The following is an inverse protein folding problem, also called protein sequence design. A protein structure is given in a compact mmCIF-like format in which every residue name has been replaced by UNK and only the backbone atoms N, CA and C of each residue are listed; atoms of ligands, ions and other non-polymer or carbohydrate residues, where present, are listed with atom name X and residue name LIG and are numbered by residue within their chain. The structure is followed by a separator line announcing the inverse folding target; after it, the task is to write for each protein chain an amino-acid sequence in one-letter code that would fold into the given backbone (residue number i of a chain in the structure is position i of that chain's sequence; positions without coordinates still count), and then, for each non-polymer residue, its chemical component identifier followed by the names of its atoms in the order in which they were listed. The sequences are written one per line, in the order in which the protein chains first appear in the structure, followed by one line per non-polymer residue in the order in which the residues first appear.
data_IF_365717827205
#
_entry.id   IF_365717827205
#
_cell.length_a   1.000
_cell.length_b   1.000
_cell.length_c   1.000
_cell.angle_alpha   90.00
_cell.angle_beta   90.00
_cell.angle_gamma   90.00
#
_symmetry.space_group_name_H-M   'P 1'
#
loop_
_entity.id
_entity.type
_entity.pdbx_description
1 polymer ?
#
# COMPACT_ATOMS: atom_id res chain seq x y z
N UNK A 1 1.55 12.28 -36.30
CA UNK A 1 2.65 11.95 -34.85
C UNK A 1 1.73 12.49 -33.47
N UNK A 2 0.67 11.12 -32.95
CA UNK A 2 0.04 10.93 -31.41
C UNK A 2 0.62 11.79 -30.61
N UNK A 3 0.56 13.12 -29.85
CA UNK A 3 1.22 13.66 -28.86
C UNK A 3 0.90 12.54 -27.34
N UNK A 4 1.59 12.04 -26.74
CA UNK A 4 1.61 11.56 -25.50
C UNK A 4 0.58 12.42 -24.42
N UNK A 5 -0.41 11.59 -24.73
CA UNK A 5 -1.28 12.89 -23.33
C UNK A 5 -1.07 12.25 -21.79
N UNK A 6 -0.53 13.35 -21.28
CA UNK A 6 0.36 13.16 -19.65
C UNK A 6 -0.95 12.98 -18.95
N UNK A 7 -1.20 12.44 -18.13
CA UNK A 7 -2.43 11.86 -16.81
C UNK A 7 -2.51 13.17 -16.06
N UNK A 8 -3.64 13.96 -16.31
CA UNK A 8 -4.60 14.73 -15.52
C UNK A 8 -4.79 14.73 -14.35
N UNK A 9 -3.77 15.55 -13.20
CA UNK A 9 -4.39 15.79 -11.78
C UNK A 9 -6.10 15.37 -11.46
N UNK A 10 -6.45 14.56 -11.18
CA UNK A 10 -7.74 14.42 -10.42
C UNK A 10 -7.90 14.96 -9.06
N UNK A 11 -7.95 15.70 -8.50
CA UNK A 11 -8.50 16.34 -7.52
C UNK A 11 -9.65 16.13 -6.72
N UNK A 12 -9.68 14.86 -6.09
CA UNK A 12 -10.79 14.11 -5.23
C UNK A 12 -10.76 15.06 -3.78
N UNK A 13 -11.36 15.96 -3.28
CA UNK A 13 -12.26 17.09 -2.38
C UNK A 13 -12.60 15.68 -1.55
N UNK A 14 -11.83 15.52 0.03
CA UNK A 14 -12.20 14.74 1.05
C UNK A 14 -13.07 15.25 1.90
N UNK A 15 -14.36 15.77 2.03
CA UNK A 15 -15.41 15.87 2.81
C UNK A 15 -15.08 15.68 4.75
N UNK A 16 -14.35 16.61 5.48
CA UNK A 16 -14.10 16.58 6.59
C UNK A 16 -15.10 16.38 7.60
N UNK A 17 -15.63 16.43 8.10
CA UNK A 17 -16.67 16.84 9.19
C UNK A 17 -15.97 17.47 10.30
N UNK A 18 -16.52 18.21 10.90
CA UNK A 18 -15.73 19.26 12.57
C UNK A 18 -14.20 19.47 12.83
N UNK A 19 -14.00 20.28 13.05
CA UNK A 19 -13.48 21.18 14.15
C UNK A 19 -12.62 22.33 13.73
N UNK A 20 -13.17 23.56 13.86
CA UNK A 20 -12.06 24.64 13.84
C UNK A 20 -10.65 24.48 14.72
N UNK A 21 -9.72 24.02 13.92
CA UNK A 21 -8.33 24.57 14.08
C UNK A 21 -7.41 24.79 13.35
N UNK A 22 -6.74 25.91 13.01
CA UNK A 22 -6.26 26.81 11.47
C UNK A 22 -5.15 25.51 11.22
N UNK A 23 -5.43 24.38 10.54
CA UNK A 23 -4.17 23.35 10.20
C UNK A 23 -4.39 24.03 8.48
N UNK A 24 -2.79 24.58 8.44
CA UNK A 24 -2.54 24.68 7.27
C UNK A 24 -3.09 23.73 6.29
N UNK A 25 -3.89 24.15 4.96
CA UNK A 25 -4.06 22.87 4.08
C UNK A 25 -3.00 22.25 3.39
N UNK A 26 -2.59 21.20 4.12
CA UNK A 26 -1.71 20.52 3.45
C UNK A 26 -2.22 19.92 2.36
N UNK A 27 -3.26 20.33 1.13
CA UNK A 27 -3.61 19.09 0.36
C UNK A 27 -2.38 18.27 0.13
N UNK A 28 -3.22 16.87 -0.25
CA UNK A 28 -2.48 16.03 -1.25
C UNK A 28 -2.86 15.85 -2.47
N UNK A 29 -1.61 15.65 -3.37
CA UNK A 29 -1.56 15.74 -4.63
C UNK A 29 -1.70 13.97 -4.74
N UNK A 30 -2.48 13.26 -5.46
CA UNK A 30 -2.90 11.38 -5.72
C UNK A 30 -2.41 11.42 -7.23
N UNK A 31 -0.85 10.46 -6.82
CA UNK A 31 -0.40 10.16 -8.07
C UNK A 31 -0.76 8.62 -8.22
N UNK A 32 -1.72 8.64 -9.29
CA UNK A 32 -1.78 7.40 -10.27
C UNK A 32 -0.88 6.23 -10.46
N UNK A 33 -0.05 5.49 -9.92
CA UNK A 33 1.37 5.16 -10.71
C UNK A 33 0.82 3.52 -11.03
N UNK A 34 -0.60 2.91 -10.89
CA UNK A 34 -0.85 1.50 -11.37
C UNK A 34 -2.27 1.29 -10.98
N UNK A 35 -3.36 1.05 -11.58
CA UNK A 35 -4.73 0.56 -11.06
C UNK A 35 -4.45 0.54 -9.79
N UNK A 36 -5.56 1.32 -9.14
CA UNK A 36 -5.93 0.52 -7.16
C UNK A 36 -4.10 1.04 -6.85
N UNK A 37 -3.44 2.05 -6.70
CA UNK A 37 -2.17 2.21 -6.54
C UNK A 37 -2.05 3.79 -6.71
N UNK A 38 -2.99 4.59 -5.60
CA UNK A 38 -2.51 6.05 -5.51
C UNK A 38 -1.63 6.57 -4.68
N UNK A 39 -0.69 7.17 -4.99
CA UNK A 39 0.38 7.62 -3.79
C UNK A 39 -0.06 9.01 -3.17
N UNK A 40 -0.55 9.46 -2.23
CA UNK A 40 -0.74 10.81 -1.84
C UNK A 40 0.67 11.43 -1.39
N UNK A 41 0.82 12.31 -2.23
CA UNK A 41 1.84 13.52 -2.33
C UNK A 41 2.16 14.35 -1.07
N UNK A 42 2.11 15.06 -1.06
CA UNK A 42 2.25 16.01 0.09
C UNK A 42 2.51 17.42 -1.15
N UNK A 43 1.72 18.04 -0.51
CA UNK A 43 1.84 19.33 -2.03
C UNK A 43 2.29 20.52 -1.85
N UNK A 44 3.27 20.03 -0.71
CA UNK A 44 4.96 20.29 -0.37
C UNK A 44 5.87 20.71 -1.20
N UNK A 45 5.76 20.09 -2.87
CA UNK A 45 6.72 19.89 -3.25
C UNK A 45 6.74 21.16 -4.07
N UNK A 46 8.22 21.44 -3.56
CA UNK A 46 8.92 22.73 -4.59
C UNK A 46 8.78 22.80 -5.76
N UNK A 47 7.78 23.75 -6.41
CA UNK A 47 7.69 23.60 -8.18
C UNK A 47 9.07 23.72 -8.42
N UNK A 48 10.42 24.18 -7.90
CA UNK A 48 11.80 24.65 -7.90
C UNK A 48 12.23 23.23 -8.04
N UNK A 49 11.59 22.49 -7.77
CA UNK A 49 12.09 21.10 -7.31
C UNK A 49 13.38 20.38 -8.67
N UNK A 50 13.97 20.07 -9.00
CA UNK A 50 14.83 19.47 -9.57
C UNK A 50 13.73 18.10 -10.29
N UNK A 51 13.76 17.95 -11.79
CA UNK A 51 12.76 16.58 -11.87
C UNK A 51 13.19 15.63 -11.89
N UNK A 52 15.01 15.63 -11.93
CA UNK A 52 15.36 13.88 -11.55
C UNK A 52 15.01 13.70 -10.33
N UNK A 53 15.28 14.26 -9.24
CA UNK A 53 14.88 14.52 -7.85
C UNK A 53 13.52 13.91 -7.37
N UNK A 54 12.22 14.79 -8.47
CA UNK A 54 10.91 14.24 -8.10
C UNK A 54 10.34 12.89 -7.98
N UNK A 55 11.01 12.42 -10.36
CA UNK A 55 10.94 11.65 -10.19
C UNK A 55 11.72 10.35 -9.25
N UNK A 56 12.73 10.36 -8.86
CA UNK A 56 13.14 9.72 -7.69
C UNK A 56 12.45 9.60 -6.47
N UNK A 57 12.10 10.77 -6.27
CA UNK A 57 11.17 10.33 -4.48
C UNK A 57 9.82 9.79 -5.17
N UNK A 58 9.12 10.21 -6.33
CA UNK A 58 7.61 9.39 -6.32
C UNK A 58 7.94 8.16 -6.98
N UNK A 59 8.86 7.43 -7.62
CA UNK A 59 9.47 6.17 -7.67
C UNK A 59 9.84 5.25 -6.41
N UNK A 60 10.96 5.62 -5.13
CA UNK A 60 10.71 5.41 -4.06
C UNK A 60 9.73 5.48 -3.09
N UNK A 61 8.30 5.91 -3.35
CA UNK A 61 7.74 6.21 -2.76
C UNK A 61 6.41 4.86 -3.10
N UNK A 62 6.51 4.65 -4.48
CA UNK A 62 6.03 3.32 -5.27
C UNK A 62 6.62 2.43 -4.46
N UNK A 63 8.04 2.11 -4.53
CA UNK A 63 8.67 0.88 -4.54
C UNK A 63 8.20 0.27 -3.14
N UNK A 64 8.17 1.43 -2.20
CA UNK A 64 8.08 1.40 -0.74
C UNK A 64 6.73 0.98 -0.24
N UNK A 65 5.58 1.37 -0.88
CA UNK A 65 4.40 1.36 -1.18
C UNK A 65 3.89 -0.38 -1.33
N UNK A 66 4.46 -0.71 -2.27
CA UNK A 66 4.99 -2.27 -2.89
C UNK A 66 5.17 -3.55 -2.25
N UNK A 67 6.62 -2.60 -1.81
CA UNK A 67 7.13 -3.79 -0.60
C UNK A 67 6.33 -3.86 0.46
N UNK A 68 5.96 -2.58 0.95
CA UNK A 68 4.94 -3.25 2.51
C UNK A 68 3.69 -4.13 2.02
N UNK A 69 2.96 -4.09 0.71
CA UNK A 69 1.92 -4.38 0.19
C UNK A 69 2.32 -6.58 0.66
N UNK A 70 3.31 -6.28 -0.55
CA UNK A 70 4.26 -7.36 -0.55
C UNK A 70 4.58 -8.17 1.11
N UNK A 71 4.98 -7.49 1.81
CA UNK A 71 5.32 -8.02 3.30
C UNK A 71 4.10 -8.74 3.78
N UNK A 72 2.80 -7.92 3.50
CA UNK A 72 1.64 -8.36 4.24
C UNK A 72 1.14 -9.32 3.64
N UNK A 73 1.04 -9.17 2.36
CA UNK A 73 0.92 -10.98 1.57
C UNK A 73 1.96 -12.06 2.71
N UNK A 74 3.41 -11.80 2.51
CA UNK A 74 3.98 -12.86 2.97
C UNK A 74 3.73 -13.25 4.49
N UNK A 75 3.24 -12.17 5.16
CA UNK A 75 2.55 -12.76 6.46
C UNK A 75 1.60 -13.39 6.82
N UNK A 76 0.62 -13.16 5.36
CA UNK A 76 -0.57 -13.43 5.57
C UNK A 76 -0.55 -15.40 5.53
N UNK A 77 0.24 -15.59 4.15
CA UNK A 77 0.91 -16.52 3.77
C UNK A 77 1.44 -17.17 4.79
N UNK A 78 2.27 -16.83 5.63
CA UNK A 78 2.94 -17.70 6.55
C UNK A 78 1.60 -17.97 7.94
N UNK A 79 0.96 -17.17 7.95
CA UNK A 79 0.08 -17.12 8.99
C UNK A 79 -0.82 -18.57 8.53
N UNK A 80 -0.94 -18.81 7.51
CA UNK A 80 -2.12 -19.47 6.66
C UNK A 80 -1.05 -21.32 6.73
N UNK A 81 0.27 -21.27 6.28
CA UNK A 81 1.01 -22.27 6.64
C UNK A 81 0.62 -22.78 7.92
N UNK A 82 1.57 -21.77 9.07
CA UNK A 82 0.99 -22.49 10.43
C UNK A 82 -0.29 -22.95 10.75
N UNK A 83 -1.39 -22.83 10.42
CA UNK A 83 -2.56 -23.19 10.96
C UNK A 83 -2.89 -24.45 9.91
N UNK A 84 -2.14 -24.52 8.61
CA UNK A 84 -2.62 -25.87 7.92
C UNK A 84 -1.37 -26.78 8.58
N UNK A 85 -0.36 -26.36 9.23
CA UNK A 85 0.59 -27.24 9.71
C UNK A 85 -0.23 -27.83 11.23
N UNK A 86 -0.49 -26.77 11.70
CA UNK A 86 -0.95 -27.47 13.42
C UNK A 86 -2.17 -28.13 13.23
N UNK A 87 -3.29 -27.95 12.23
CA UNK A 87 -4.30 -29.12 11.91
C UNK A 87 -3.87 -30.69 11.19
N UNK A 88 -2.95 -30.19 10.64
CA UNK A 88 -2.36 -31.50 10.24
C UNK A 88 -1.80 -32.81 11.50
N UNK A 89 -0.88 -31.98 12.40
CA UNK A 89 -0.34 -32.17 13.78
C UNK A 89 -1.64 -33.10 14.48
N UNK A 90 -2.60 -32.09 15.08
CA UNK A 90 -3.53 -32.18 15.11
C UNK A 90 -4.30 -34.17 14.91
N UNK A 91 -4.52 -33.54 13.59
CA UNK A 91 -5.13 -35.19 12.89
C UNK A 91 -4.17 -35.99 13.02
N UNK A 92 -2.63 -35.95 13.49
CA UNK A 92 -2.13 -36.81 12.87
C UNK A 92 -2.11 -37.56 14.50
N UNK A 93 -2.13 -36.55 15.45
CA UNK A 93 -2.34 -36.62 16.90
C UNK A 93 -3.32 -37.55 17.47
N UNK A 94 -4.56 -37.22 16.78
CA UNK A 94 -5.76 -38.20 16.98
C UNK A 94 -5.62 -39.44 16.43
N UNK A 95 -5.15 -39.73 15.35
CA UNK A 95 -4.92 -40.96 14.49
C UNK A 95 -3.79 -42.01 15.57
N UNK A 96 -2.97 -41.20 16.06
CA UNK A 96 -2.14 -41.97 16.82
C UNK A 96 -2.95 -42.77 18.06
N UNK A 97 -3.46 -41.63 18.70
CA UNK A 97 -4.17 -41.75 20.10
C UNK A 97 -5.02 -42.94 19.61
N UNK A 98 -5.92 -43.22 18.78
CA UNK A 98 -6.93 -44.11 18.12
C UNK A 98 -6.52 -45.75 17.71
N UNK A 99 -5.36 -45.66 17.45
CA UNK A 99 -4.05 -46.61 17.06
C UNK A 99 -4.08 -47.11 18.41
N UNK A 100 -3.60 -46.54 19.58
CA UNK A 100 -3.46 -46.52 20.71
C UNK A 100 -4.14 -47.76 21.50
N UNK A 101 -5.43 -47.67 21.14
CA UNK A 101 -6.69 -48.35 22.16
C UNK A 101 -7.22 -49.49 21.44
#
# INVERSE_FOLDING_TARGET
MSEPSFPVPTSFQVSNDGSQVEEKKTGYLNYEVEPGFTIRLRQNIDPAMDPKKLKRFVSNRVAAQKSRWKKLQYVDDLVKKSRDLNELEEWLSSLLADSLL
#
